data_IF_717513826654
#
_entry.id   IF_717513826654
#
_cell.length_a   1.000
_cell.length_b   1.000
_cell.length_c   1.000
_cell.angle_alpha   90.00
_cell.angle_beta   90.00
_cell.angle_gamma   90.00
#
_symmetry.space_group_name_H-M   'P 1'
#
loop_
_entity.id
_entity.type
_entity.pdbx_description
1 polymer ?
#
# COMPACT_ATOMS: atom_id res chain seq x y z
N UNK A 1 6.27 7.58 -9.78
CA UNK A 1 6.13 7.38 -11.03
C UNK A 1 7.25 7.42 -11.50
N UNK A 2 7.09 6.31 -12.92
CA UNK A 2 8.21 5.99 -12.97
C UNK A 2 8.56 7.22 -14.43
N UNK A 3 9.71 7.29 -15.05
CA UNK A 3 10.27 8.48 -16.32
C UNK A 3 9.24 8.17 -17.22
N UNK A 4 9.35 9.30 -18.08
CA UNK A 4 8.00 8.77 -19.00
C UNK A 4 8.97 8.74 -20.40
N UNK A 5 9.12 7.44 -20.91
CA UNK A 5 9.33 6.74 -22.34
C UNK A 5 8.42 7.53 -23.51
N UNK A 6 9.15 8.71 -23.83
CA UNK A 6 9.00 9.37 -25.01
C UNK A 6 8.44 8.55 -26.17
N UNK A 7 7.65 9.02 -27.29
CA UNK A 7 7.31 8.33 -28.21
C UNK A 7 8.32 8.58 -29.43
N UNK A 8 8.26 7.55 -30.10
CA UNK A 8 9.04 7.79 -31.29
C UNK A 8 10.39 7.73 -30.87
N UNK A 9 10.85 7.35 -29.56
CA UNK A 9 12.27 7.27 -29.24
C UNK A 9 12.84 6.55 -29.85
N UNK A 10 14.41 6.41 -30.07
CA UNK A 10 15.26 5.85 -30.87
C UNK A 10 16.06 4.26 -29.90
N UNK A 11 15.96 4.55 -28.59
CA UNK A 11 16.87 3.95 -27.77
C UNK A 11 16.27 2.61 -27.20
N UNK A 12 15.89 1.09 -27.05
CA UNK A 12 15.49 0.23 -26.45
C UNK A 12 15.55 0.51 -24.91
N UNK A 13 14.41 0.01 -24.47
CA UNK A 13 14.75 -0.29 -22.57
C UNK A 13 15.77 -1.93 -22.73
N UNK A 14 16.92 -1.89 -21.92
CA UNK A 14 17.37 -2.82 -21.83
C UNK A 14 17.23 -2.84 -19.97
N UNK A 15 17.56 -2.27 -19.24
CA UNK A 15 16.96 -2.18 -17.84
C UNK A 15 16.52 -1.18 -17.37
N UNK A 16 15.70 -1.58 -15.98
CA UNK A 16 14.69 -0.80 -15.64
C UNK A 16 14.31 -1.17 -14.14
N UNK A 17 14.84 0.09 -13.35
CA UNK A 17 14.61 -0.61 -12.00
C UNK A 17 14.26 0.50 -11.22
N UNK A 18 13.56 0.32 -9.94
CA UNK A 18 13.14 0.98 -8.33
C UNK A 18 13.58 0.02 -7.73
N UNK A 19 14.29 0.84 -6.57
CA UNK A 19 14.50 0.92 -5.47
C UNK A 19 14.07 2.09 -4.68
N UNK A 20 13.11 1.15 -3.71
CA UNK A 20 12.73 2.16 -2.99
C UNK A 20 12.60 2.03 -1.19
N UNK A 21 13.65 2.27 -0.60
CA UNK A 21 14.01 2.32 0.56
C UNK A 21 13.37 2.78 1.72
N UNK A 22 12.42 2.27 2.31
CA UNK A 22 11.42 2.72 3.37
C UNK A 22 12.62 3.17 4.75
N UNK A 23 11.25 4.10 4.88
CA UNK A 23 11.99 4.47 6.77
C UNK A 23 11.88 3.98 7.56
N UNK A 24 12.71 3.83 8.59
CA UNK A 24 12.99 3.02 9.64
C UNK A 24 11.39 2.69 11.11
N UNK A 25 10.29 3.70 10.51
CA UNK A 25 9.68 4.07 11.28
C UNK A 25 8.49 3.52 10.58
N UNK A 26 8.17 3.04 9.03
CA UNK A 26 7.30 2.21 8.54
C UNK A 26 7.70 1.01 8.23
N UNK A 27 6.89 -0.08 8.37
CA UNK A 27 7.68 -1.28 7.33
C UNK A 27 6.18 -1.74 6.53
N UNK A 28 6.96 -2.14 5.25
CA UNK A 28 5.92 -2.92 4.07
C UNK A 28 4.81 -3.51 4.73
N UNK A 29 3.33 -3.48 3.90
CA UNK A 29 2.80 -4.59 4.34
C UNK A 29 2.38 -5.42 3.59
N UNK A 30 3.62 -5.52 2.39
CA UNK A 30 3.76 -6.30 1.32
C UNK A 30 2.58 -5.89 -0.06
N UNK A 31 1.37 -5.14 0.09
CA UNK A 31 0.72 -4.87 -0.76
C UNK A 31 1.24 -4.11 -2.25
N UNK A 32 1.26 -4.39 -3.08
CA UNK A 32 1.79 -3.46 -4.22
C UNK A 32 1.22 -3.89 -5.64
N UNK A 33 0.78 -2.67 -6.08
CA UNK A 33 -0.38 -2.51 -7.11
C UNK A 33 0.72 -1.57 -8.22
N UNK A 34 0.52 -1.70 -9.36
CA UNK A 34 1.53 -1.32 -10.34
C UNK A 34 0.53 -0.81 -11.42
N UNK A 35 0.28 0.20 -11.81
CA UNK A 35 -0.44 1.13 -13.14
C UNK A 35 -0.23 1.38 -14.36
N UNK A 36 -0.28 0.93 -15.19
CA UNK A 36 -0.04 1.81 -16.56
C UNK A 36 -0.77 3.30 -16.94
N UNK A 37 0.45 3.67 -17.11
CA UNK A 37 -0.13 5.20 -17.35
C UNK A 37 -0.21 5.79 -18.92
N UNK A 38 -0.23 4.68 -19.62
CA UNK A 38 0.29 4.87 -21.01
C UNK A 38 -0.37 3.13 -21.57
N UNK A 39 -0.78 3.62 -23.09
CA UNK A 39 -1.43 2.01 -23.84
C UNK A 39 -0.37 1.79 -24.32
N UNK A 40 0.05 0.12 -24.43
CA UNK A 40 0.95 -0.53 -25.03
C UNK A 40 0.37 -1.71 -25.48
N UNK A 41 0.66 -2.14 -27.20
CA UNK A 41 0.21 -2.75 -27.67
C UNK A 41 1.01 -3.91 -28.55
N UNK A 42 1.43 -5.28 -28.11
CA UNK A 42 2.63 -5.52 -28.92
C UNK A 42 2.20 -7.11 -28.87
N UNK A 43 2.00 -7.91 -30.23
CA UNK A 43 1.73 -9.56 -29.82
C UNK A 43 0.17 -9.40 -29.50
N UNK A 44 0.58 -10.41 -28.66
CA UNK A 44 -0.94 -10.74 -27.44
C UNK A 44 -0.94 -10.28 -26.24
N UNK A 45 0.65 -9.41 -25.73
CA UNK A 45 -0.36 -7.88 -24.69
C UNK A 45 -0.85 -7.01 -25.43
N UNK A 46 -1.72 -6.31 -24.43
CA UNK A 46 -2.61 -5.02 -24.74
C UNK A 46 -3.24 -4.75 -23.16
N UNK A 47 -2.24 -3.63 -23.03
CA UNK A 47 -2.28 -2.75 -21.45
C UNK A 47 -2.91 -1.33 -22.47
N UNK A 48 -4.32 -1.07 -21.26
CA UNK A 48 -4.68 0.15 -21.14
C UNK A 48 -4.12 0.96 -20.08
N UNK A 49 -4.03 2.35 -20.26
CA UNK A 49 -4.24 3.48 -19.52
C UNK A 49 -4.98 3.55 -18.26
N UNK A 50 -4.18 3.60 -17.07
CA UNK A 50 -4.60 2.29 -15.83
C UNK A 50 -4.89 0.79 -15.55
N UNK A 51 -4.88 0.01 -16.55
CA UNK A 51 -4.51 -1.28 -16.17
C UNK A 51 -3.63 -1.48 -15.30
N UNK A 52 -3.77 -2.72 -14.32
CA UNK A 52 -3.07 -3.35 -13.13
C UNK A 52 -1.96 -4.04 -14.16
N UNK A 53 -1.13 -3.79 -13.95
CA UNK A 53 0.36 -4.12 -14.70
C UNK A 53 1.10 -5.47 -13.87
N UNK A 54 0.87 -5.45 -12.30
CA UNK A 54 1.39 -5.29 -11.24
C UNK A 54 2.12 -7.10 -11.64
N UNK A 55 1.18 -8.06 -12.53
CA UNK A 55 2.24 -9.34 -12.93
C UNK A 55 3.07 -9.22 -13.74
N UNK A 56 3.20 -8.32 -14.79
CA UNK A 56 4.31 -7.94 -15.56
C UNK A 56 5.79 -7.08 -14.82
N UNK A 57 5.82 -7.35 -13.29
CA UNK A 57 6.62 -6.53 -12.67
C UNK A 57 7.40 -7.80 -12.34
N UNK A 58 8.69 -7.49 -11.67
CA UNK A 58 9.28 -8.46 -10.45
C UNK A 58 9.19 -7.51 -9.43
N UNK A 59 8.80 -7.75 -7.95
CA UNK A 59 8.40 -7.34 -7.11
C UNK A 59 9.39 -8.05 -5.95
N UNK A 60 10.31 -7.51 -5.42
CA UNK A 60 11.42 -8.42 -3.95
C UNK A 60 11.42 -7.04 -3.18
N UNK A 61 10.80 -7.42 -1.60
CA UNK A 61 11.36 -6.28 -0.97
C UNK A 61 12.56 -7.37 0.29
N UNK A 62 13.36 -6.69 0.36
CA UNK A 62 14.96 -7.21 1.48
C UNK A 62 15.87 -5.98 1.84
N UNK A 63 15.17 -6.18 3.19
CA UNK A 63 16.46 -5.17 4.18
C UNK A 63 15.72 -3.87 4.22
N UNK A 64 14.58 -4.08 4.28
CA UNK A 64 13.99 -2.69 4.40
C UNK A 64 13.97 -1.62 2.91
N UNK A 65 14.10 -2.45 2.01
CA UNK A 65 13.76 -2.05 0.97
C UNK A 65 13.10 -2.29 -0.26
N UNK A 66 11.88 -2.05 -1.00
CA UNK A 66 11.52 -2.70 -2.13
C UNK A 66 12.29 -2.23 -3.79
N UNK A 67 12.62 -3.52 -4.38
CA UNK A 67 12.99 -3.37 -5.36
C UNK A 67 11.98 -3.60 -6.57
N UNK A 68 11.61 -3.03 -7.46
CA UNK A 68 10.61 -3.41 -8.51
C UNK A 68 10.99 -3.31 -9.89
N UNK A 69 11.24 -4.12 -10.65
CA UNK A 69 12.10 -4.06 -11.99
C UNK A 69 10.82 -5.12 -12.98
N UNK A 70 10.77 -4.48 -14.30
CA UNK A 70 9.97 -5.03 -15.18
C UNK A 70 10.80 -6.33 -15.98
N UNK A 71 9.75 -7.18 -16.16
CA UNK A 71 9.85 -8.63 -17.04
C UNK A 71 10.26 -8.37 -18.19
N UNK A 72 11.10 -9.13 -18.93
CA UNK A 72 11.33 -9.21 -19.98
C UNK A 72 10.91 -9.18 -21.25
N UNK A 73 9.41 -9.65 -20.72
CA UNK A 73 7.75 -9.58 -22.01
C UNK A 73 7.49 -8.22 -21.62
N UNK A 74 7.22 -7.46 -20.66
CA UNK A 74 6.90 -6.20 -20.40
C UNK A 74 8.05 -5.29 -21.35
N UNK A 75 8.88 -5.53 -21.04
CA UNK A 75 10.22 -4.55 -21.65
C UNK A 75 10.31 -4.88 -22.96
N UNK A 76 9.82 -5.75 -23.41
CA UNK A 76 10.20 -6.47 -25.36
C UNK A 76 8.91 -5.95 -25.81
N UNK A 77 7.74 -5.99 -24.96
CA UNK A 77 6.29 -5.09 -25.80
C UNK A 77 6.66 -3.66 -25.12
N UNK A 78 7.14 -3.13 -24.44
CA UNK A 78 7.36 -1.46 -24.50
C UNK A 78 8.26 -1.12 -25.57
N UNK A 79 9.26 -2.19 -25.89
CA UNK A 79 10.09 -1.80 -26.81
C UNK A 79 9.88 -1.59 -28.87
N UNK A 80 8.37 -2.21 -28.56
CA UNK A 80 7.70 -2.49 -30.16
C UNK A 80 7.02 -1.81 -29.84
N UNK A 81 6.05 -0.60 -28.83
CA UNK A 81 5.35 0.41 -28.67
C UNK A 81 6.17 1.49 -28.62
N UNK A 82 7.04 1.81 -29.40
CA UNK A 82 7.33 3.39 -29.34
C UNK A 82 6.66 4.59 -30.14
N UNK A 83 5.42 4.44 -30.65
CA UNK A 83 5.05 5.06 -31.46
C UNK A 83 3.81 5.86 -30.42
N UNK A 84 4.33 5.69 -28.77
CA UNK A 84 3.53 6.13 -27.96
C UNK A 84 4.37 6.50 -26.52
N UNK A 85 3.90 7.59 -26.27
CA UNK A 85 4.73 7.94 -24.48
C UNK A 85 4.39 6.14 -23.24
N UNK A 86 5.20 6.48 -22.42
CA UNK A 86 5.00 4.73 -22.07
C UNK A 86 5.32 5.42 -20.63
N UNK A 87 5.04 5.06 -19.43
CA UNK A 87 5.34 4.77 -17.83
C UNK A 87 4.34 4.31 -17.24
N UNK A 88 4.71 4.25 -16.18
CA UNK A 88 4.26 3.17 -15.11
C UNK A 88 3.84 4.08 -13.62
N UNK A 89 3.04 3.62 -12.90
CA UNK A 89 2.89 4.47 -11.59
C UNK A 89 2.93 3.21 -10.45
N UNK A 90 3.77 3.28 -9.48
CA UNK A 90 3.80 2.15 -8.52
C UNK A 90 3.25 2.62 -7.03
N UNK A 91 2.15 1.95 -6.23
CA UNK A 91 1.41 1.80 -5.19
C UNK A 91 1.74 1.00 -4.01
N UNK A 92 2.89 1.15 -3.55
CA UNK A 92 3.53 0.70 -2.48
C UNK A 92 2.64 0.67 -0.77
N UNK A 93 2.39 -0.34 -0.48
CA UNK A 93 1.91 0.11 1.22
C UNK A 93 2.58 -0.44 2.13
N UNK A 94 2.84 0.86 2.93
CA UNK A 94 3.79 0.92 4.15
C UNK A 94 2.67 1.06 5.78
N UNK A 95 2.81 0.53 6.98
CA UNK A 95 2.13 0.77 7.79
C UNK A 95 3.46 1.59 8.84
N UNK A 96 2.58 2.46 9.38
CA UNK A 96 3.76 3.02 10.45
C UNK A 96 3.88 2.31 11.86
N UNK A 97 5.02 2.53 12.24
CA UNK A 97 4.79 1.00 13.30
C UNK A 97 5.96 2.29 14.37
N UNK A 98 6.54 3.49 14.40
CA UNK A 98 7.01 4.15 15.07
C UNK A 98 6.36 5.74 14.87
N UNK A 99 6.26 6.34 15.82
CA UNK A 99 5.69 8.17 15.85
C UNK A 99 7.36 8.60 15.20
N UNK A 100 7.18 9.93 14.80
CA UNK A 100 7.94 11.13 14.08
C UNK A 100 7.60 11.54 12.98
N UNK A 101 8.54 12.22 11.85
CA UNK A 101 9.01 11.92 10.58
C UNK A 101 9.19 11.41 10.39
N UNK A 102 8.30 10.31 9.02
CA UNK A 102 8.85 9.48 7.56
C UNK A 102 8.97 9.98 7.18
N UNK A 103 10.47 9.83 5.99
CA UNK A 103 11.04 10.60 4.82
C UNK A 103 11.41 9.44 3.62
N UNK A 104 11.06 9.91 2.34
CA UNK A 104 10.96 8.58 1.31
C UNK A 104 11.10 9.14 0.05
N UNK A 105 12.50 8.28 -0.27
CA UNK A 105 12.79 8.33 -1.74
C UNK A 105 13.16 7.89 -2.47
N UNK A 106 12.58 7.04 -3.60
CA UNK A 106 12.95 6.66 -4.30
C UNK A 106 14.02 6.68 -5.35
N UNK A 107 14.60 5.10 -6.14
CA UNK A 107 15.85 5.57 -6.95
C UNK A 107 15.45 4.59 -8.04
N UNK A 108 15.04 5.27 -9.64
CA UNK A 108 15.14 4.68 -10.78
C UNK A 108 16.48 4.72 -11.11
N UNK A 109 16.55 3.51 -12.45
CA UNK A 109 17.90 2.66 -13.02
C UNK A 109 16.91 3.00 -14.44
N UNK A 110 17.42 3.99 -15.14
CA UNK A 110 17.04 3.13 -16.69
C UNK A 110 18.16 3.17 -17.99
N UNK A 111 18.59 2.20 -18.37
CA UNK A 111 19.21 2.08 -19.14
C UNK A 111 20.76 2.78 -18.71
N UNK A 112 21.07 2.40 -17.21
CA UNK A 112 22.55 2.64 -16.58
C UNK A 112 22.12 4.06 -15.68
N UNK A 113 21.58 5.06 -16.55
CA UNK A 113 20.73 6.36 -15.58
C UNK A 113 20.12 6.13 -14.61
N UNK A 114 20.91 6.77 -13.19
CA UNK A 114 20.07 6.81 -12.29
C UNK A 114 19.21 7.88 -11.66
N UNK A 115 17.87 8.37 -11.59
CA UNK A 115 17.35 9.21 -11.32
C UNK A 115 16.24 8.99 -10.00
N UNK A 116 16.70 9.90 -9.18
CA UNK A 116 15.99 10.06 -7.70
C UNK A 116 15.08 10.94 -7.48
N UNK A 117 13.72 10.33 -7.33
CA UNK A 117 12.56 10.76 -7.18
C UNK A 117 12.31 12.34 -6.14
N UNK A 118 11.61 12.70 -6.19
CA UNK A 118 11.32 14.09 -5.04
C UNK A 118 11.48 13.65 -3.71
N UNK A 119 11.75 14.02 -2.62
CA UNK A 119 11.80 13.57 -1.03
C UNK A 119 10.34 13.90 -0.92
N UNK A 120 9.33 13.08 -0.10
CA UNK A 120 8.26 13.38 0.57
C UNK A 120 8.13 13.17 2.30
N UNK A 121 7.51 13.44 2.94
CA UNK A 121 7.48 13.73 4.52
C UNK A 121 6.27 13.39 4.89
N UNK A 122 6.08 12.71 5.79
CA UNK A 122 4.69 12.39 6.92
C UNK A 122 5.38 12.58 8.01
N UNK A 123 4.31 12.96 9.13
CA UNK A 123 4.30 12.95 10.37
C UNK A 123 3.46 11.94 10.95
N UNK A 124 3.88 10.82 11.72
CA UNK A 124 2.54 9.89 12.52
C UNK A 124 2.72 10.42 14.19
N UNK A 125 1.64 9.69 14.67
CA UNK A 125 1.97 9.74 16.38
C UNK A 125 1.99 8.24 16.58
N UNK A 126 1.90 8.06 17.65
CA UNK A 126 2.51 6.33 18.00
C UNK A 126 1.24 5.56 17.60
N UNK A 127 1.17 4.44 16.78
CA UNK A 127 0.54 3.60 16.24
C UNK A 127 -0.64 3.48 17.96
N UNK A 128 -1.83 4.05 18.24
CA UNK A 128 -2.50 3.09 18.99
C UNK A 128 -3.12 1.52 18.20
N UNK A 129 -2.56 0.59 19.19
CA UNK A 129 -3.54 -0.72 18.94
C UNK A 129 -4.46 -0.42 20.38
N UNK A 130 -5.85 -0.41 19.64
CA UNK A 130 -6.82 -0.03 20.50
C UNK A 130 -7.22 -1.40 21.43
N UNK A 131 -7.26 -1.17 22.65
CA UNK A 131 -7.47 -2.27 23.43
C UNK A 131 -8.90 -2.10 24.01
N UNK A 132 -9.97 -2.94 23.21
CA UNK A 132 -11.23 -3.09 23.16
C UNK A 132 -11.15 -3.31 24.87
N UNK A 133 -11.70 -2.14 25.60
CA UNK A 133 -11.45 -2.50 27.23
C UNK A 133 -13.38 -3.14 27.03
N UNK A 134 -13.93 -3.54 26.78
CA UNK A 134 -15.13 -4.04 27.33
C UNK A 134 -15.34 -3.99 29.03
N UNK A 135 -16.04 -2.89 28.91
CA UNK A 135 -16.66 -2.39 30.71
C UNK A 135 -17.96 -3.73 30.74
N UNK A 136 -17.59 -5.01 30.92
CA UNK A 136 -19.33 -5.57 31.09
C UNK A 136 -19.92 -5.34 32.77
N UNK A 137 -20.61 -4.01 33.18
CA UNK A 137 -20.52 -4.08 34.17
C UNK A 137 -22.13 -5.29 34.55
N UNK A 138 -21.54 -6.55 34.65
CA UNK A 138 -22.71 -7.27 35.45
C UNK A 138 -22.40 -7.14 36.98
N UNK A 139 -23.79 -6.44 38.03
CA UNK A 139 -23.20 -6.17 38.96
C UNK A 139 -22.61 -6.82 40.46
N UNK A 140 -21.86 -6.11 40.76
CA UNK A 140 -21.18 -6.97 41.71
C UNK A 140 -21.48 -6.33 43.26
N UNK A 141 -21.80 -7.37 43.69
CA UNK A 141 -22.99 -8.18 44.89
C UNK A 141 -23.16 -9.53 44.69
N UNK A 142 -22.21 -10.30 44.15
CA UNK A 142 -22.15 -11.32 45.19
C UNK A 142 -23.65 -12.45 45.51
N UNK A 143 -24.68 -12.15 45.43
CA UNK A 143 -26.15 -12.90 45.76
C UNK A 143 -26.64 -13.58 44.54
N UNK A 144 -26.87 -14.57 44.65
CA UNK A 144 -27.93 -15.31 43.22
C UNK A 144 -29.02 -14.93 43.38
N UNK A 145 -29.87 -13.20 43.22
CA UNK A 145 -30.90 -12.53 42.66
C UNK A 145 -30.45 -12.30 41.37
N UNK A 146 -31.68 -12.22 40.60
CA UNK A 146 -31.61 -11.74 39.17
C UNK A 146 -31.57 -10.16 39.48
N UNK A 147 -30.95 -9.29 39.14
CA UNK A 147 -30.28 -8.30 39.01
C UNK A 147 -31.44 -7.43 37.96
N UNK A 148 -32.47 -6.75 37.48
CA UNK A 148 -32.78 -6.43 36.55
C UNK A 148 -32.75 -5.21 36.38
N UNK A 149 -32.41 -4.57 34.68
CA UNK A 149 -32.57 -3.40 34.20
C UNK A 149 -33.51 -2.40 34.39
N UNK A 150 -33.56 -1.31 35.32
CA UNK A 150 -34.69 -1.05 36.48
C UNK A 150 -36.45 -1.44 36.53
N UNK A 151 -35.67 -2.92 37.06
CA UNK A 151 -36.44 -3.64 37.79
C UNK A 151 -37.97 -4.61 36.74
N UNK A 152 -37.21 -4.63 35.58
CA UNK A 152 -37.71 -5.70 34.77
C UNK A 152 -37.10 -6.70 34.24
N UNK A 153 -37.27 -7.82 34.92
CA UNK A 153 -36.56 -9.37 34.45
C UNK A 153 -35.98 -9.93 33.04
N UNK A 154 -35.03 -9.98 32.57
CA UNK A 154 -34.83 -9.83 31.31
C UNK A 154 -35.30 -11.91 30.62
N UNK A 155 -35.73 -11.99 29.83
CA UNK A 155 -35.65 -13.58 28.79
C UNK A 155 -35.09 -13.59 28.00
N UNK A 156 -34.93 -15.06 27.77
CA UNK A 156 -34.49 -15.09 26.33
C UNK A 156 -34.86 -14.84 24.84
N UNK A 157 -34.94 -13.70 24.21
CA UNK A 157 -34.84 -13.02 23.27
C UNK A 157 -35.10 -11.55 23.39
N UNK A 158 -34.98 -10.89 24.28
CA UNK A 158 -34.61 -9.75 24.64
C UNK A 158 -33.35 -8.85 23.85
N UNK A 159 -33.44 -7.80 23.32
CA UNK A 159 -32.60 -7.26 22.76
C UNK A 159 -31.80 -5.95 23.60
N UNK A 160 -30.56 -6.34 24.16
CA UNK A 160 -29.60 -5.29 25.16
C UNK A 160 -28.72 -4.52 23.96
N UNK A 161 -29.10 -3.11 24.28
CA UNK A 161 -28.34 -2.30 24.03
C UNK A 161 -27.34 -1.78 24.75
N UNK A 162 -26.18 -1.72 24.02
CA UNK A 162 -25.08 -1.23 24.81
C UNK A 162 -23.92 -0.16 23.93
N UNK A 163 -23.34 0.86 24.62
CA UNK A 163 -22.79 1.78 24.01
C UNK A 163 -20.99 1.65 24.58
N UNK A 164 -20.36 1.50 23.14
CA UNK A 164 -18.83 1.57 22.41
C UNK A 164 -18.91 2.96 23.19
N UNK A 165 -17.91 3.10 23.97
CA UNK A 165 -16.58 4.38 23.97
C UNK A 165 -15.76 4.46 23.54
N UNK A 166 -15.41 5.39 22.46
CA UNK A 166 -14.13 5.12 21.65
C UNK A 166 -12.68 6.00 23.01
N UNK A 167 -12.16 5.27 22.88
CA UNK A 167 -10.90 5.70 23.26
C UNK A 167 -10.25 7.35 23.14
N UNK A 168 -10.22 8.02 23.35
CA UNK A 168 -9.40 9.62 23.27
C UNK A 168 -7.78 9.09 23.04
N UNK A 169 -7.64 9.90 21.82
CA UNK A 169 -6.50 9.99 21.11
C UNK A 169 -4.86 10.98 22.44
#
# INVERSE_FOLDING_TARGET
>A
DSSNLQDNRATNVNSWSFKDPLDTKVVATGDVHILANGDISSGSISIKKNDDITKYLNINYDKGAYTISPTDEYKSSTNKTTDKVNSYSIYSGAKVVKAGWAVNTATEELNGDNDKTNEVKTFSFDPVNPDPKKDASIGHNDNKDIISIKGMGVTKGDTISYQLKGQPL
#
